data_IF_770840678509
#
_entry.id   IF_770840678509
#
_cell.length_a   1.000
_cell.length_b   1.000
_cell.length_c   1.000
_cell.angle_alpha   90.00
_cell.angle_beta   90.00
_cell.angle_gamma   90.00
#
_symmetry.space_group_name_H-M   'P 1'
#
loop_
_entity.id
_entity.type
_entity.pdbx_description
1 polymer ?
#
# COMPACT_ATOMS: atom_id res chain seq x y z
N UNK A 1 -3.11 31.48 -15.60
CA UNK A 1 -3.45 29.82 -15.57
C UNK A 1 -2.01 29.50 -16.14
N UNK A 2 -1.28 28.38 -15.50
CA UNK A 2 -0.55 28.00 -16.38
C UNK A 2 -0.91 27.41 -18.13
N UNK A 3 0.13 27.39 -19.10
CA UNK A 3 0.09 27.31 -20.45
C UNK A 3 0.14 25.64 -20.40
N UNK A 4 -0.70 24.53 -21.69
CA UNK A 4 -0.27 23.51 -21.60
C UNK A 4 1.32 22.98 -21.78
N UNK A 5 1.83 23.90 -22.21
CA UNK A 5 3.12 23.85 -22.70
C UNK A 5 3.98 23.67 -21.03
N UNK A 6 3.68 24.27 -20.51
CA UNK A 6 4.30 24.38 -18.80
C UNK A 6 3.74 23.24 -17.66
N UNK A 7 2.30 23.02 -18.16
CA UNK A 7 1.91 21.53 -17.61
C UNK A 7 2.44 20.58 -18.04
N UNK A 8 3.32 20.63 -19.53
CA UNK A 8 3.74 19.11 -20.09
C UNK A 8 5.01 18.92 -19.22
N UNK A 9 5.99 20.16 -19.65
CA UNK A 9 6.84 20.35 -18.54
C UNK A 9 7.11 20.08 -17.27
N UNK A 10 6.19 20.62 -16.43
CA UNK A 10 6.15 20.57 -15.24
C UNK A 10 5.81 18.24 -14.70
N UNK A 11 4.83 17.95 -15.68
CA UNK A 11 4.57 17.37 -15.22
C UNK A 11 5.71 15.84 -15.78
N UNK A 12 6.77 15.73 -17.14
CA UNK A 12 7.70 14.98 -16.90
C UNK A 12 8.76 15.12 -16.08
N UNK A 13 9.16 16.79 -15.76
CA UNK A 13 10.16 16.90 -14.62
C UNK A 13 9.43 16.38 -13.10
N UNK A 14 8.86 16.99 -12.85
CA UNK A 14 7.92 16.03 -11.68
C UNK A 14 7.95 14.38 -11.98
N UNK A 15 7.60 13.48 -12.71
CA UNK A 15 8.21 12.64 -12.83
C UNK A 15 9.54 11.98 -12.83
N UNK A 16 10.65 12.41 -13.24
CA UNK A 16 11.55 12.08 -13.45
C UNK A 16 12.16 12.66 -12.08
N UNK A 17 11.69 13.51 -11.12
CA UNK A 17 12.05 13.53 -9.87
C UNK A 17 11.54 12.47 -8.79
N UNK A 18 10.26 11.96 -9.50
CA UNK A 18 9.75 10.94 -8.57
C UNK A 18 10.47 9.60 -8.43
N UNK A 19 11.22 9.26 -9.69
CA UNK A 19 11.92 8.35 -10.40
C UNK A 19 12.92 8.50 -9.58
N UNK A 20 13.78 9.32 -9.24
CA UNK A 20 15.03 9.88 -8.49
C UNK A 20 14.75 9.27 -7.37
N UNK A 21 13.48 10.19 -6.89
CA UNK A 21 13.64 10.08 -4.99
C UNK A 21 13.22 8.53 -4.92
N UNK A 22 12.60 8.14 -5.55
CA UNK A 22 12.61 6.38 -5.37
C UNK A 22 13.78 4.84 -5.74
N UNK A 23 14.57 5.69 -6.36
CA UNK A 23 16.08 5.35 -6.73
C UNK A 23 17.08 5.46 -5.88
N UNK A 24 16.83 6.08 -4.84
CA UNK A 24 17.45 6.63 -3.42
C UNK A 24 17.02 5.17 -2.21
N UNK A 25 18.47 5.10 -2.11
CA UNK A 25 18.38 4.02 -0.78
C UNK A 25 17.78 3.92 0.57
N UNK A 26 17.25 5.45 0.81
CA UNK A 26 16.26 5.79 1.91
C UNK A 26 15.48 7.11 1.13
N UNK A 27 14.43 7.18 0.85
CA UNK A 27 13.53 7.88 1.12
C UNK A 27 13.05 8.82 1.54
N UNK A 28 13.47 10.29 1.67
CA UNK A 28 12.85 11.29 2.49
C UNK A 28 11.36 12.05 2.59
N UNK A 29 11.06 12.19 3.46
CA UNK A 29 9.56 12.53 3.84
C UNK A 29 9.76 14.27 2.97
N UNK A 30 10.70 14.57 3.21
CA UNK A 30 10.97 16.02 2.76
C UNK A 30 10.77 16.53 1.12
N UNK A 31 11.64 15.33 0.46
CA UNK A 31 12.06 15.59 -0.88
C UNK A 31 10.13 15.00 -1.35
N UNK A 32 9.68 14.13 -1.23
CA UNK A 32 7.69 14.00 -1.70
C UNK A 32 7.37 15.19 -1.43
N UNK A 33 7.72 15.92 0.00
CA UNK A 33 6.45 16.92 0.09
C UNK A 33 7.24 18.43 -0.67
N UNK A 34 8.50 18.49 -1.41
CA UNK A 34 8.94 19.53 -2.12
C UNK A 34 8.33 19.22 -3.47
N UNK A 35 8.25 17.71 -3.53
CA UNK A 35 7.39 17.53 -4.83
C UNK A 35 6.24 18.00 -4.76
N UNK A 36 5.35 17.47 -3.94
CA UNK A 36 3.87 18.33 -3.40
C UNK A 36 3.85 19.53 -3.79
N UNK A 37 4.68 20.24 -3.36
CA UNK A 37 4.34 21.89 -3.71
C UNK A 37 4.70 21.87 -5.26
N UNK A 38 5.33 21.44 -5.74
CA UNK A 38 5.96 21.85 -7.10
C UNK A 38 4.54 21.40 -7.78
N UNK A 39 3.84 20.16 -7.58
CA UNK A 39 2.70 19.54 -8.14
C UNK A 39 1.52 20.26 -7.79
N UNK A 40 1.24 21.13 -7.01
CA UNK A 40 0.45 22.09 -6.43
C UNK A 40 1.05 23.62 -6.96
N UNK A 41 1.48 23.46 -8.11
CA UNK A 41 2.33 24.84 -8.34
C UNK A 41 2.52 26.01 -7.01
N UNK A 42 3.44 25.56 -6.41
CA UNK A 42 3.82 26.05 -5.31
C UNK A 42 2.88 26.30 -4.59
N UNK A 43 1.66 26.68 -4.53
CA UNK A 43 0.81 27.28 -3.62
C UNK A 43 0.84 26.59 -2.33
N UNK A 44 0.61 27.76 -1.53
CA UNK A 44 1.38 27.15 0.43
C UNK A 44 0.49 26.31 1.06
N UNK A 45 0.56 25.32 0.69
CA UNK A 45 -0.02 23.89 1.71
C UNK A 45 0.82 23.90 2.48
N UNK A 46 0.32 24.29 4.21
CA UNK A 46 0.81 23.52 5.15
C UNK A 46 0.81 21.99 5.68
N UNK A 47 1.18 21.34 4.66
CA UNK A 47 1.11 19.75 4.67
C UNK A 47 1.57 19.49 5.91
N UNK A 48 3.00 19.62 6.35
CA UNK A 48 3.18 19.18 7.57
C UNK A 48 4.06 20.51 8.48
N UNK A 49 3.47 20.49 10.35
CA UNK A 49 4.04 21.47 10.93
C UNK A 49 4.49 20.15 12.06
N UNK A 50 5.61 20.41 12.21
CA UNK A 50 6.26 20.12 13.19
C UNK A 50 7.24 18.35 12.29
N UNK A 51 6.53 17.44 13.28
CA UNK A 51 6.46 16.05 12.98
C UNK A 51 5.11 15.33 12.83
N UNK A 52 3.80 16.40 12.50
CA UNK A 52 2.59 15.58 12.69
C UNK A 52 1.93 16.56 11.01
N UNK A 53 1.43 15.80 10.23
CA UNK A 53 0.50 16.23 9.17
C UNK A 53 -0.74 16.70 9.29
N UNK A 54 -1.05 17.76 8.59
CA UNK A 54 -2.15 18.37 8.78
C UNK A 54 -3.08 17.51 7.60
N UNK A 55 -4.24 16.67 8.04
CA UNK A 55 -4.97 16.33 7.11
C UNK A 55 -5.88 16.83 6.48
N UNK A 56 -6.26 18.30 6.90
CA UNK A 56 -6.69 19.38 6.48
C UNK A 56 -6.89 20.05 4.90
N UNK A 57 -5.00 20.15 5.49
CA UNK A 57 -3.99 21.00 4.35
C UNK A 57 -3.84 19.87 3.36
N UNK A 58 -4.07 18.37 3.35
CA UNK A 58 -3.83 17.35 2.47
C UNK A 58 -5.41 17.59 2.25
N UNK A 59 -5.75 17.30 2.30
CA UNK A 59 -7.95 17.46 2.13
C UNK A 59 -8.02 18.89 1.15
N UNK A 60 -7.40 20.01 1.52
CA UNK A 60 -7.48 21.28 0.52
C UNK A 60 -6.91 20.89 -1.00
N UNK A 61 -5.48 20.53 -1.15
CA UNK A 61 -4.73 19.50 -2.09
C UNK A 61 -5.70 19.30 -3.46
N UNK A 62 -6.22 18.07 -2.81
CA UNK A 62 -7.23 17.56 -3.46
C UNK A 62 -8.58 17.99 -3.63
N UNK A 63 -9.13 19.05 -2.91
CA UNK A 63 -10.21 20.06 -3.69
C UNK A 63 -9.36 21.01 -4.68
N UNK A 64 -8.62 21.46 -4.61
CA UNK A 64 -7.66 22.48 -5.38
C UNK A 64 -7.64 21.39 -6.96
N UNK A 65 -7.30 20.03 -7.00
CA UNK A 65 -7.15 19.60 -7.86
C UNK A 65 -8.30 19.10 -8.75
N UNK A 66 -9.64 18.37 -7.95
CA UNK A 66 -10.90 18.39 -8.26
C UNK A 66 -11.71 19.91 -9.37
N UNK A 67 -11.33 21.12 -8.65
CA UNK A 67 -11.72 22.57 -9.08
C UNK A 67 -11.05 22.91 -10.35
N UNK A 68 -9.44 22.10 -10.74
CA UNK A 68 -9.09 22.76 -11.87
C UNK A 68 -9.45 21.48 -13.06
N UNK A 69 -9.72 20.13 -12.46
CA UNK A 69 -10.00 19.07 -13.52
C UNK A 69 -11.53 19.48 -13.99
N UNK A 70 -12.70 20.09 -13.20
CA UNK A 70 -13.48 20.47 -13.28
C UNK A 70 -13.68 21.63 -14.68
N UNK A 71 -12.84 22.83 -14.39
CA UNK A 71 -12.79 23.67 -15.01
C UNK A 71 -12.45 23.37 -16.47
N UNK A 72 -11.18 22.61 -16.48
CA UNK A 72 -10.32 22.02 -17.65
C UNK A 72 -11.14 21.47 -18.67
N UNK A 73 -12.12 20.17 -17.86
CA UNK A 73 -13.16 19.23 -18.62
C UNK A 73 -13.81 20.33 -19.01
N UNK A 74 -14.30 21.48 -18.87
CA UNK A 74 -15.25 22.27 -19.76
C UNK A 74 -14.62 23.41 -20.56
N UNK A 75 -13.19 23.43 -20.75
CA UNK A 75 -12.42 24.59 -21.57
C UNK A 75 -12.24 23.87 -22.97
N UNK A 76 -10.69 23.00 -22.11
CA UNK A 76 -10.22 22.25 -23.12
C UNK A 76 -9.64 20.92 -22.66
N UNK A 77 -10.13 19.88 -23.50
CA UNK A 77 -9.79 18.77 -23.31
C UNK A 77 -8.09 18.54 -22.79
N UNK A 78 -7.00 19.11 -24.21
CA UNK A 78 -6.00 18.61 -23.83
C UNK A 78 -5.29 19.17 -22.59
N UNK A 79 -5.70 20.33 -22.07
CA UNK A 79 -5.63 20.57 -20.92
C UNK A 79 -5.83 19.65 -19.33
N UNK A 80 -7.45 19.30 -19.60
CA UNK A 80 -7.77 18.47 -19.30
C UNK A 80 -6.75 17.40 -18.71
N UNK A 81 -6.52 16.13 -19.60
CA UNK A 81 -5.46 15.33 -20.00
C UNK A 81 -4.24 15.27 -19.28
N UNK A 82 -3.63 16.92 -19.30
CA UNK A 82 -2.65 17.27 -18.59
C UNK A 82 -2.53 17.26 -17.06
N UNK A 83 -3.43 17.94 -16.57
CA UNK A 83 -4.00 17.79 -14.97
C UNK A 83 -4.24 17.18 -14.45
N UNK A 84 -5.02 15.87 -15.31
CA UNK A 84 -5.48 14.97 -14.91
C UNK A 84 -3.91 13.95 -14.59
N UNK A 85 -3.31 13.69 -15.25
CA UNK A 85 -1.66 12.83 -15.30
C UNK A 85 -1.18 13.44 -14.13
N UNK A 86 -1.38 15.03 -13.72
CA UNK A 86 -0.67 15.79 -12.79
C UNK A 86 -1.44 15.18 -11.56
N UNK A 87 -2.44 15.48 -11.44
CA UNK A 87 -3.64 14.94 -10.06
C UNK A 87 -3.10 13.33 -9.81
N UNK A 88 -2.56 12.36 -11.30
CA UNK A 88 -2.66 10.63 -10.79
C UNK A 88 -1.18 10.80 -9.84
N UNK A 89 0.25 11.51 -10.84
CA UNK A 89 1.02 11.56 -10.28
C UNK A 89 1.43 11.90 -8.61
N UNK A 90 0.55 13.21 -8.11
CA UNK A 90 -0.05 14.00 -7.15
C UNK A 90 -0.63 12.63 -5.75
N UNK A 91 -0.97 11.86 -6.58
CA UNK A 91 -1.47 10.87 -5.67
C UNK A 91 -0.42 9.50 -5.55
N UNK A 92 0.39 9.08 -6.80
CA UNK A 92 1.36 8.56 -6.35
C UNK A 92 2.52 9.30 -5.50
N UNK A 93 3.21 10.26 -5.94
CA UNK A 93 3.74 10.84 -4.51
C UNK A 93 3.48 11.00 -2.94
N UNK A 94 1.80 10.61 -2.76
CA UNK A 94 1.26 10.83 -1.42
C UNK A 94 1.48 9.22 -0.64
N UNK A 95 1.00 8.28 -1.89
CA UNK A 95 1.48 6.96 -1.65
C UNK A 95 2.72 6.68 -1.69
N UNK A 96 3.46 7.24 -1.76
CA UNK A 96 5.11 6.84 -1.70
C UNK A 96 5.04 7.47 -0.15
N UNK A 97 4.38 8.97 0.27
CA UNK A 97 4.96 9.99 1.46
C UNK A 97 4.02 8.81 2.59
N UNK A 98 3.02 7.77 2.80
CA UNK A 98 2.73 6.74 3.26
C UNK A 98 3.24 5.39 3.32
N UNK A 99 3.98 5.63 2.56
CA UNK A 99 5.61 4.29 2.62
C UNK A 99 6.21 4.77 3.69
N UNK A 100 6.64 5.96 3.33
CA UNK A 100 7.84 6.41 5.29
C UNK A 100 6.71 6.57 6.14
N UNK A 101 5.64 6.17 6.35
CA UNK A 101 4.46 6.33 7.68
C UNK A 101 4.62 5.15 8.25
N UNK A 102 5.03 3.97 7.53
CA UNK A 102 4.64 2.30 7.67
C UNK A 102 5.68 2.13 8.84
N UNK A 103 6.70 2.98 9.48
CA UNK A 103 7.79 2.49 10.13
C UNK A 103 7.71 3.37 11.55
N UNK A 104 6.34 4.55 11.55
CA UNK A 104 6.10 5.30 12.73
C UNK A 104 4.83 4.65 13.02
N UNK A 105 4.41 4.12 14.46
CA UNK A 105 3.45 3.78 14.85
C UNK A 105 2.40 4.31 15.01
N UNK A 106 3.02 6.17 15.47
CA UNK A 106 2.14 7.01 15.45
C UNK A 106 1.47 7.66 14.26
N UNK A 107 2.44 7.52 13.44
CA UNK A 107 1.57 7.68 11.77
C UNK A 107 0.90 7.06 11.20
N UNK A 108 0.92 5.43 11.23
CA UNK A 108 -0.20 4.74 10.73
C UNK A 108 -1.26 5.33 10.58
N UNK A 109 -1.97 5.83 11.59
CA UNK A 109 -3.25 6.02 10.96
C UNK A 109 -3.30 7.16 10.34
N UNK A 110 -2.60 8.04 10.11
CA UNK A 110 -2.51 8.96 8.70
C UNK A 110 -2.59 8.33 8.08
N UNK A 111 -1.84 6.82 7.49
CA UNK A 111 -2.62 6.30 6.22
C UNK A 111 -3.97 6.00 5.76
N UNK A 112 -4.46 5.56 6.62
CA UNK A 112 -5.93 5.17 6.61
C UNK A 112 -6.90 6.90 6.43
N UNK A 113 -6.50 8.11 7.02
CA UNK A 113 -7.39 9.45 6.65
C UNK A 113 -6.49 9.97 5.48
N UNK A 114 -5.37 9.28 4.71
CA UNK A 114 -5.34 9.76 3.36
C UNK A 114 -6.19 9.25 2.50
N UNK A 115 -6.51 7.74 2.86
CA UNK A 115 -6.80 6.87 1.80
C UNK A 115 -8.36 7.43 1.99
N UNK A 116 -9.20 7.93 3.14
CA UNK A 116 -10.62 8.30 3.36
C UNK A 116 -10.80 9.34 2.55
N UNK A 117 -9.56 10.64 2.49
CA UNK A 117 -9.57 11.97 1.71
C UNK A 117 -9.68 11.36 0.21
N UNK A 118 -8.70 10.62 -0.05
CA UNK A 118 -8.72 9.62 -1.59
C UNK A 118 -9.96 9.13 -2.20
N UNK A 119 -10.30 8.61 -1.35
CA UNK A 119 -12.10 8.31 -1.37
C UNK A 119 -12.75 9.13 -1.81
N UNK A 120 -13.02 10.10 -0.87
CA UNK A 120 -13.88 10.86 -1.12
C UNK A 120 -13.83 11.74 -2.29
N UNK A 121 -12.28 11.85 -2.61
CA UNK A 121 -11.70 12.95 -3.98
C UNK A 121 -12.31 12.16 -5.19
N UNK A 122 -11.69 11.27 -5.08
CA UNK A 122 -12.71 10.26 -6.09
C UNK A 122 -14.23 10.38 -6.14
N UNK A 123 -14.81 10.19 -5.41
CA UNK A 123 -16.21 10.27 -5.42
C UNK A 123 -17.03 11.40 -5.88
N UNK A 124 -15.85 12.78 -5.55
CA UNK A 124 -16.49 14.25 -5.81
C UNK A 124 -16.34 14.56 -7.55
N UNK A 125 -14.90 13.75 -8.16
CA UNK A 125 -14.51 13.74 -9.09
C UNK A 125 -15.80 12.94 -10.46
N UNK A 126 -16.27 12.18 -9.45
CA UNK A 126 -17.27 11.63 -10.03
C UNK A 126 -18.31 12.22 -10.32
N UNK A 127 -18.98 12.68 -9.26
CA UNK A 127 -19.82 13.31 -9.41
C UNK A 127 -20.16 15.11 -9.82
N UNK A 128 -18.61 14.95 -9.61
CA UNK A 128 -18.41 16.66 -10.79
C UNK A 128 -17.91 16.43 -12.03
N UNK A 129 -17.17 15.61 -12.80
CA UNK A 129 -16.98 15.42 -14.01
C UNK A 129 -17.19 14.12 -14.63
N UNK A 130 -17.80 14.33 -15.63
CA UNK A 130 -18.60 13.46 -16.48
C UNK A 130 -17.26 12.71 -17.29
N UNK A 131 -16.52 11.81 -16.05
CA UNK A 131 -15.39 11.03 -16.43
C UNK A 131 -15.86 9.79 -17.65
N UNK A 132 -14.90 9.51 -18.19
CA UNK A 132 -14.99 8.38 -19.25
C UNK A 132 -14.52 7.05 -18.47
N UNK A 133 -14.94 5.48 -18.85
CA UNK A 133 -14.44 4.73 -18.25
C UNK A 133 -13.16 4.59 -18.21
N UNK A 134 -12.40 5.03 -19.53
CA UNK A 134 -10.91 4.83 -18.88
C UNK A 134 -10.64 5.68 -18.09
N UNK A 135 -10.59 7.06 -17.65
CA UNK A 135 -10.51 7.69 -16.61
C UNK A 135 -11.04 7.25 -15.37
N UNK A 136 -12.32 6.86 -15.41
CA UNK A 136 -12.57 5.44 -13.96
C UNK A 136 -12.00 4.61 -13.56
N UNK A 137 -11.55 4.24 -14.63
CA UNK A 137 -10.45 2.49 -14.04
C UNK A 137 -9.27 3.14 -13.74
N UNK A 138 -8.70 4.12 -14.48
CA UNK A 138 -7.27 4.36 -14.10
C UNK A 138 -7.87 4.89 -12.22
N UNK A 139 -9.02 5.79 -11.91
CA UNK A 139 -9.38 6.19 -10.76
C UNK A 139 -9.33 4.75 -9.46
N UNK A 140 -10.35 3.91 -10.14
CA UNK A 140 -9.98 2.54 -9.55
C UNK A 140 -8.83 2.33 -9.24
N UNK A 141 -8.10 1.90 -10.28
CA UNK A 141 -6.82 1.26 -10.39
C UNK A 141 -6.05 1.46 -8.91
N UNK A 142 -5.89 3.33 -8.70
CA UNK A 142 -5.13 3.82 -7.51
C UNK A 142 -5.77 3.42 -6.43
N UNK A 143 -6.98 3.35 -6.08
CA UNK A 143 -7.52 2.61 -4.68
C UNK A 143 -7.10 1.32 -4.94
N UNK A 144 -7.09 0.61 -5.56
CA UNK A 144 -6.43 -0.82 -5.65
C UNK A 144 -5.48 -0.73 -5.35
N UNK A 145 -4.38 -0.34 -5.22
CA UNK A 145 -2.83 -0.19 -4.97
C UNK A 145 -3.04 0.19 -3.62
N UNK A 146 -3.86 1.16 -3.43
CA UNK A 146 -3.87 1.32 -1.56
C UNK A 146 -3.85 0.16 -0.83
N UNK A 147 -5.34 -0.38 -1.31
CA UNK A 147 -5.63 -1.40 -0.35
C UNK A 147 -4.62 -2.48 -0.17
N UNK A 148 -3.85 -3.02 -1.48
CA UNK A 148 -2.72 -4.21 -1.47
C UNK A 148 -1.53 -3.65 -0.74
N UNK A 149 -1.28 -2.55 -1.13
CA UNK A 149 -0.10 -2.12 0.13
C UNK A 149 -0.43 -2.14 1.45
N UNK A 150 -1.70 -1.76 2.05
CA UNK A 150 -1.21 -1.27 3.12
C UNK A 150 -2.29 -1.62 4.04
N UNK A 151 -3.07 -2.72 3.64
CA UNK A 151 -4.34 -3.69 4.59
C UNK A 151 -3.49 -4.12 5.36
N UNK A 152 -2.16 -4.54 5.58
CA UNK A 152 -1.19 -5.40 6.64
C UNK A 152 -0.48 -4.90 7.52
N UNK A 153 -0.69 -3.31 7.53
CA UNK A 153 -0.09 -2.86 8.72
C UNK A 153 -0.26 -2.42 9.70
N UNK A 154 -1.51 -2.84 9.44
CA UNK A 154 -2.60 -2.12 10.72
C UNK A 154 -1.75 -3.39 11.96
N UNK A 155 -1.67 -2.66 13.38
CA UNK A 155 -1.59 -3.46 14.33
C UNK A 155 -3.03 -3.74 14.93
N UNK A 156 -3.52 -4.86 15.24
CA UNK A 156 -4.42 -5.55 15.67
C UNK A 156 -4.15 -6.18 17.20
N UNK A 157 -4.05 -5.79 18.65
CA UNK A 157 -4.22 -6.45 20.04
C UNK A 157 -5.10 -7.69 19.67
N UNK A 158 -4.68 -8.97 19.75
CA UNK A 158 -5.26 -9.76 20.16
C UNK A 158 -6.04 -10.18 21.25
N UNK A 159 -5.80 -9.52 22.07
CA UNK A 159 -6.15 -9.31 23.41
C UNK A 159 -7.38 -8.61 23.76
N UNK A 160 -7.31 -7.77 23.02
CA UNK A 160 -8.61 -6.17 23.29
C UNK A 160 -10.00 -6.57 23.00
N UNK A 161 -10.10 -8.26 22.35
CA UNK A 161 -11.50 -8.19 21.59
C UNK A 161 -11.45 -9.98 21.73
N UNK A 162 -12.52 -10.09 21.45
CA UNK A 162 -13.04 -11.90 20.84
C UNK A 162 -11.56 -12.25 20.11
N UNK A 163 -11.36 -13.28 20.26
CA UNK A 163 -10.54 -13.85 18.93
C UNK A 163 -11.23 -14.02 17.82
N UNK A 164 -12.48 -15.01 17.90
CA UNK A 164 -12.68 -15.09 16.85
C UNK A 164 -13.15 -13.30 15.85
N UNK A 165 -13.59 -12.22 16.69
CA UNK A 165 -13.52 -11.32 16.20
C UNK A 165 -12.14 -10.89 15.65
N UNK A 166 -11.03 -10.87 16.06
CA UNK A 166 -9.93 -10.90 15.46
C UNK A 166 -9.57 -11.33 14.12
N UNK A 167 -9.51 -12.83 13.91
CA UNK A 167 -9.95 -13.30 13.00
C UNK A 167 -10.48 -12.84 11.55
N UNK A 168 -11.64 -12.63 11.83
CA UNK A 168 -12.43 -11.84 11.17
C UNK A 168 -11.81 -10.77 10.41
N UNK A 169 -11.24 -9.84 11.35
CA UNK A 169 -10.06 -8.76 10.84
C UNK A 169 -9.55 -8.73 9.98
N UNK A 170 -8.54 -9.92 10.36
CA UNK A 170 -7.38 -10.66 9.65
C UNK A 170 -7.66 -10.86 8.19
N UNK A 171 -9.01 -11.44 8.34
CA UNK A 171 -9.90 -12.09 6.71
C UNK A 171 -9.77 -10.92 6.64
N UNK A 172 -10.80 -9.96 6.64
CA UNK A 172 -11.22 -9.03 5.81
C UNK A 172 -10.24 -7.62 5.46
N UNK A 173 -8.95 -7.73 6.36
CA UNK A 173 -8.15 -7.41 5.60
C UNK A 173 -7.35 -8.02 4.44
N UNK A 174 -7.34 -9.40 4.30
CA UNK A 174 -6.54 -10.38 2.96
C UNK A 174 -7.77 -9.98 2.28
N UNK A 175 -8.74 -10.02 2.20
CA UNK A 175 -10.06 -9.66 1.32
C UNK A 175 -9.75 -8.34 0.42
N UNK A 176 -10.00 -7.56 1.56
CA UNK A 176 -9.09 -5.94 1.01
C UNK A 176 -7.94 -5.76 0.04
N UNK A 177 -6.87 -6.67 0.31
CA UNK A 177 -6.01 -6.32 -0.50
C UNK A 177 -6.25 -7.84 -1.86
N UNK A 178 -6.79 -8.48 -1.99
CA UNK A 178 -6.96 -9.29 -3.54
C UNK A 178 -8.08 -8.12 -3.94
N UNK A 179 -8.78 -8.27 -2.83
CA UNK A 179 -10.03 -7.22 -4.09
C UNK A 179 -9.32 -5.65 -4.49
N UNK A 180 -8.29 -5.39 -3.95
CA UNK A 180 -7.48 -4.39 -4.36
C UNK A 180 -6.70 -4.70 -5.65
N UNK A 181 -6.32 -5.79 -5.75
CA UNK A 181 -5.11 -5.98 -6.74
C UNK A 181 -6.21 -6.47 -7.76
N UNK A 182 -7.50 -7.03 -7.65
CA UNK A 182 -8.33 -7.59 -8.95
C UNK A 182 -8.52 -6.21 -9.69
N UNK A 183 -8.86 -5.39 -8.47
CA UNK A 183 -9.46 -4.27 -9.22
C UNK A 183 -8.40 -3.38 -10.25
N UNK A 184 -6.99 -3.18 -9.63
CA UNK A 184 -5.86 -3.29 -10.47
C UNK A 184 -5.64 -3.98 -11.62
N UNK A 185 -6.02 -5.06 -12.04
CA UNK A 185 -5.48 -6.18 -12.52
C UNK A 185 -6.25 -6.07 -13.80
N UNK A 186 -8.09 -5.51 -13.45
CA UNK A 186 -9.27 -5.79 -14.54
C UNK A 186 -9.03 -4.54 -15.39
N UNK A 187 -8.66 -3.31 -14.89
CA UNK A 187 -7.86 -1.70 -15.18
C UNK A 187 -6.62 -2.12 -15.98
N UNK A 188 -6.11 -3.09 -16.21
CA UNK A 188 -4.88 -3.22 -16.94
C UNK A 188 -3.31 -2.05 -15.93
N UNK A 189 -3.40 -2.13 -14.71
CA UNK A 189 -3.11 -1.66 -13.88
C UNK A 189 -3.21 0.26 -14.41
N UNK A 190 -4.35 0.62 -14.79
CA UNK A 190 -4.11 2.36 -14.80
C UNK A 190 -3.37 2.38 -16.19
N UNK A 191 -2.36 2.26 -16.13
CA UNK A 191 -1.47 2.31 -17.67
C UNK A 191 -0.80 2.26 -17.42
N UNK A 192 0.25 1.42 -18.33
CA UNK A 192 1.36 0.41 -17.85
C UNK A 192 2.46 1.65 -17.41
N UNK A 193 2.53 2.67 -17.98
CA UNK A 193 3.79 3.22 -17.47
C UNK A 193 4.49 3.70 -16.24
N UNK A 194 4.23 3.04 -15.07
CA UNK A 194 5.08 2.95 -13.87
C UNK A 194 4.94 1.57 -12.82
N UNK A 195 4.04 0.51 -13.73
CA UNK A 195 3.51 -0.92 -12.91
C UNK A 195 3.91 -2.01 -13.86
N UNK A 196 4.80 -2.80 -12.86
CA UNK A 196 4.76 -4.36 -13.31
C UNK A 196 3.86 -5.34 -12.57
N UNK A 197 3.10 -6.42 -13.63
CA UNK A 197 1.90 -6.74 -12.96
C UNK A 197 2.73 -7.72 -11.62
N UNK A 198 3.85 -8.71 -12.61
CA UNK A 198 4.23 -9.54 -11.52
C UNK A 198 5.39 -9.00 -10.22
N UNK A 199 5.89 -7.45 -10.74
CA UNK A 199 6.30 -7.22 -9.02
C UNK A 199 4.83 -7.04 -8.04
N UNK A 200 3.44 -6.87 -8.86
CA UNK A 200 2.65 -6.29 -8.00
C UNK A 200 2.03 -7.03 -7.23
N UNK A 201 2.02 -8.62 -8.18
CA UNK A 201 1.37 -10.20 -7.39
C UNK A 201 2.83 -10.33 -6.23
N UNK A 202 3.99 -10.22 -6.43
CA UNK A 202 5.11 -10.33 -5.41
C UNK A 202 4.71 -9.35 -4.58
N UNK A 203 3.96 -8.16 -4.33
CA UNK A 203 3.89 -6.89 -3.35
C UNK A 203 2.78 -7.74 -2.54
N UNK A 204 1.35 -8.04 -2.95
CA UNK A 204 0.23 -8.51 -3.13
C UNK A 204 0.94 -9.88 -1.94
N UNK A 205 1.58 -10.88 -2.58
CA UNK A 205 1.94 -12.04 -1.48
C UNK A 205 2.63 -11.29 -0.52
N UNK A 206 3.96 -11.19 -0.96
CA UNK A 206 5.08 -10.17 0.59
C UNK A 206 3.24 -10.15 1.70
N UNK A 207 2.90 -8.85 1.44
CA UNK A 207 2.09 -8.45 2.67
C UNK A 207 1.15 -9.17 3.22
N UNK A 208 0.52 -10.43 1.84
CA UNK A 208 -0.50 -11.08 2.55
C UNK A 208 0.31 -11.99 3.48
N UNK A 209 1.33 -12.82 3.22
CA UNK A 209 2.44 -13.33 3.60
C UNK A 209 2.71 -12.94 5.21
N UNK A 210 2.63 -11.44 4.98
CA UNK A 210 3.88 -10.69 6.04
C UNK A 210 2.52 -10.72 7.47
N UNK A 211 0.69 -10.70 6.85
CA UNK A 211 -0.10 -10.36 7.52
C UNK A 211 -0.50 -11.61 8.53
N UNK A 212 -0.63 -12.79 7.24
CA UNK A 212 -0.68 -13.94 8.48
C UNK A 212 0.50 -14.32 9.20
N UNK A 213 1.43 -14.35 9.00
CA UNK A 213 2.69 -14.56 9.84
C UNK A 213 2.45 -13.51 11.35
N UNK A 214 1.98 -12.57 11.07
CA UNK A 214 2.10 -11.42 12.47
C UNK A 214 0.88 -12.22 13.64
N UNK A 215 0.07 -12.68 12.66
CA UNK A 215 -1.53 -13.54 13.09
C UNK A 215 -0.85 -14.71 14.20
N UNK A 216 -0.31 -15.71 13.17
CA UNK A 216 0.48 -16.80 14.16
C UNK A 216 1.25 -16.82 14.81
N UNK A 217 2.01 -15.42 14.72
CA UNK A 217 3.37 -15.48 15.99
C UNK A 217 2.49 -14.89 16.95
N UNK A 218 1.84 -14.01 16.98
CA UNK A 218 1.03 -13.22 18.11
C UNK A 218 0.12 -14.24 19.05
N UNK A 219 -0.54 -15.56 17.96
CA UNK A 219 -1.24 -16.46 18.60
C UNK A 219 -0.58 -17.09 19.87
N UNK A 220 1.26 -17.98 18.93
CA UNK A 220 2.17 -18.67 19.74
C UNK A 220 2.53 -17.72 20.88
N UNK A 221 2.26 -16.52 21.19
CA UNK A 221 3.08 -15.72 21.69
C UNK A 221 1.84 -15.52 23.24
N UNK A 222 0.63 -15.60 22.95
CA UNK A 222 -0.69 -15.26 23.97
C UNK A 222 -1.71 -16.56 24.20
N UNK A 223 -1.49 -16.78 23.23
CA UNK A 223 -3.03 -18.35 23.35
C UNK A 223 -2.00 -19.86 23.04
N UNK A 224 -2.80 -20.90 23.11
CA UNK A 224 -2.67 -21.98 23.24
C UNK A 224 -2.71 -22.61 21.64
N UNK A 225 -2.04 -24.12 21.27
CA UNK A 225 -2.02 -23.87 19.79
C UNK A 225 -3.47 -24.90 19.25
N UNK A 226 -4.29 -25.05 19.90
CA UNK A 226 -5.50 -25.11 20.17
C UNK A 226 -6.60 -24.05 19.17
N UNK A 227 -6.07 -23.28 19.29
CA UNK A 227 -7.00 -21.92 18.51
C UNK A 227 -6.58 -22.30 17.21
N UNK A 228 -5.65 -23.03 16.25
CA UNK A 228 -5.19 -22.87 14.95
C UNK A 228 -6.83 -23.85 14.69
N UNK A 229 -7.33 -24.59 15.44
CA UNK A 229 -8.44 -25.82 15.13
C UNK A 229 -9.58 -24.96 14.57
N UNK A 230 -9.83 -23.39 15.63
CA UNK A 230 -10.67 -22.49 15.25
C UNK A 230 -11.06 -22.36 13.56
N UNK A 231 -12.88 -22.84 13.49
CA UNK A 231 -13.02 -22.52 11.72
C UNK A 231 -12.84 -21.20 11.16
N UNK A 232 -12.72 -20.25 11.89
CA UNK A 232 -12.23 -18.75 11.21
C UNK A 232 -11.16 -18.28 10.75
N UNK A 233 -10.39 -19.30 11.81
CA UNK A 233 -8.88 -19.14 11.13
C UNK A 233 -8.82 -20.47 9.95
N UNK A 234 -9.30 -21.25 9.86
CA UNK A 234 -9.23 -22.09 8.91
C UNK A 234 -9.63 -21.50 7.72
N UNK A 235 -10.78 -20.22 7.88
CA UNK A 235 -10.97 -19.48 6.61
C UNK A 235 -9.78 -18.57 5.95
N UNK A 236 -9.06 -18.03 7.15
CA UNK A 236 -7.94 -17.42 6.70
C UNK A 236 -6.69 -18.24 5.87
N UNK A 237 -7.04 -19.46 5.88
CA UNK A 237 -5.99 -20.40 5.34
C UNK A 237 -6.36 -20.50 3.89
N UNK A 238 -7.78 -21.08 4.03
CA UNK A 238 -8.31 -21.61 3.11
C UNK A 238 -8.16 -20.18 2.09
N UNK A 239 -8.77 -19.37 2.20
CA UNK A 239 -8.57 -17.83 1.38
C UNK A 239 -7.29 -17.76 0.51
N UNK A 240 -6.17 -18.02 1.80
CA UNK A 240 -4.85 -17.79 1.14
C UNK A 240 -4.34 -18.68 0.03
N UNK A 241 -4.72 -19.95 0.35
CA UNK A 241 -4.04 -21.08 -0.16
C UNK A 241 -5.13 -21.04 -1.76
N UNK A 242 -6.22 -20.59 -2.03
CA UNK A 242 -7.14 -20.66 -2.98
C UNK A 242 -7.06 -19.48 -3.89
N UNK A 243 -6.10 -18.35 -3.24
CA UNK A 243 -6.12 -17.45 -4.10
C UNK A 243 -4.65 -17.45 -4.69
N UNK A 244 -3.50 -17.98 -3.83
CA UNK A 244 -1.98 -17.98 -4.08
C UNK A 244 -2.00 -19.82 -4.83
N UNK A 245 -2.89 -20.57 -5.56
CA UNK A 245 -2.73 -21.96 -5.76
C UNK A 245 -1.58 -22.54 -5.05
N UNK A 246 -1.60 -22.59 -3.74
CA UNK A 246 -1.34 -22.87 -2.93
C UNK A 246 -0.66 -24.50 -2.90
N UNK A 247 0.77 -25.25 -3.35
CA UNK A 247 0.73 -26.81 -3.33
C UNK A 247 0.11 -27.52 -1.94
N UNK A 248 -0.57 -26.71 -0.89
CA UNK A 248 -0.97 -27.41 0.30
C UNK A 248 -2.49 -28.34 0.48
N UNK A 249 -2.30 -29.37 0.87
CA UNK A 249 -3.61 -30.13 0.80
C UNK A 249 -4.17 -29.86 2.16
N UNK A 250 -5.27 -28.93 1.91
CA UNK A 250 -6.11 -28.31 3.37
C UNK A 250 -6.99 -29.32 3.97
N UNK A 251 -6.45 -30.19 3.81
CA UNK A 251 -7.32 -31.85 4.15
C UNK A 251 -6.54 -32.62 5.27
N UNK A 252 -4.84 -32.04 5.08
CA UNK A 252 -3.97 -32.87 6.18
C UNK A 252 -2.50 -31.92 6.55
N UNK A 253 -3.05 -30.47 6.58
CA UNK A 253 -1.96 -29.49 6.74
C UNK A 253 -1.97 -29.31 8.01
N UNK A 254 -0.84 -29.12 9.26
CA UNK A 254 -0.53 -28.59 9.95
C UNK A 254 -0.21 -27.31 10.13
N UNK A 255 -0.41 -26.75 11.45
CA UNK A 255 0.25 -25.29 11.45
C UNK A 255 1.53 -24.91 11.08
N UNK A 256 2.44 -25.75 11.65
CA UNK A 256 3.60 -25.45 11.07
C UNK A 256 3.92 -25.29 9.65
N UNK A 257 3.32 -26.72 9.20
CA UNK A 257 3.41 -26.84 7.74
C UNK A 257 3.14 -25.39 7.19
N UNK A 258 2.18 -24.60 7.34
CA UNK A 258 1.18 -23.66 6.87
C UNK A 258 2.17 -22.60 7.14
N UNK A 259 2.64 -22.62 8.17
CA UNK A 259 3.87 -21.25 8.25
C UNK A 259 5.18 -21.23 7.81
N UNK A 260 5.66 -22.97 6.95
CA UNK A 260 6.77 -23.03 6.20
C UNK A 260 6.04 -22.36 5.21
N UNK A 261 5.38 -22.63 4.53
CA UNK A 261 4.91 -22.12 3.37
C UNK A 261 4.51 -20.53 3.20
N UNK A 262 4.13 -19.77 4.16
CA UNK A 262 3.73 -18.43 4.24
C UNK A 262 5.37 -17.63 4.52
N UNK A 263 6.07 -18.49 5.41
CA UNK A 263 7.25 -18.03 5.24
C UNK A 263 8.36 -17.69 4.02
N UNK A 264 8.17 -19.06 3.39
CA UNK A 264 8.53 -19.12 2.40
C UNK A 264 8.31 -17.95 0.99
N UNK A 265 6.75 -17.82 1.21
CA UNK A 265 6.47 -17.06 0.20
C UNK A 265 6.93 -15.58 1.00
N UNK A 266 6.63 -15.25 1.68
CA UNK A 266 7.14 -13.91 2.39
C UNK A 266 8.56 -13.57 1.86
N UNK A 267 9.44 -14.80 1.96
CA UNK A 267 10.89 -14.42 1.51
C UNK A 267 10.98 -14.56 0.06
N UNK A 268 10.77 -15.32 -0.46
CA UNK A 268 10.57 -15.50 -2.11
C UNK A 268 10.37 -14.36 -2.63
N UNK A 269 9.04 -14.20 -2.30
CA UNK A 269 8.88 -12.37 -2.73
C UNK A 269 9.59 -11.33 -2.68
N UNK A 270 10.11 -11.29 -1.23
CA UNK A 270 11.09 -10.38 -0.80
C UNK A 270 12.39 -10.24 -1.51
N UNK A 271 12.69 -11.25 -2.11
CA UNK A 271 14.19 -11.41 -2.64
C UNK A 271 13.86 -11.07 -3.99
N UNK A 272 12.70 -11.71 -4.72
CA UNK A 272 12.15 -11.23 -6.06
C UNK A 272 12.15 -9.40 -6.51
N UNK A 273 11.31 -9.04 -5.42
CA UNK A 273 11.13 -7.37 -5.72
C UNK A 273 12.30 -6.40 -4.93
N UNK A 274 13.51 -7.26 -4.22
CA UNK A 274 14.62 -6.71 -3.89
C UNK A 274 15.48 -6.70 -5.01
N UNK A 275 15.72 -7.85 -5.68
CA UNK A 275 16.46 -8.36 -7.38
C UNK A 275 16.06 -7.08 -8.25
N UNK A 276 15.30 -6.62 -8.16
CA UNK A 276 14.18 -6.07 -9.37
C UNK A 276 14.03 -4.53 -9.19
N UNK A 277 13.92 -4.26 -7.76
CA UNK A 277 13.59 -2.84 -7.97
C UNK A 277 14.81 -2.25 -6.87
N UNK A 278 15.51 -2.90 -6.02
CA UNK A 278 16.31 -2.39 -5.51
C UNK A 278 15.91 -2.03 -4.25
N UNK A 279 14.78 -2.31 -3.61
CA UNK A 279 13.94 -1.95 -2.91
C UNK A 279 13.71 -2.85 -1.65
N UNK A 280 14.23 -2.51 -0.36
CA UNK A 280 14.49 -4.01 0.59
C UNK A 280 13.32 -3.41 1.43
N UNK A 281 12.31 -4.60 1.02
CA UNK A 281 11.03 -4.82 1.89
C UNK A 281 11.17 -5.53 3.15
N UNK A 282 12.56 -6.35 3.19
CA UNK A 282 12.98 -7.13 4.29
C UNK A 282 13.20 -5.77 5.61
N UNK A 283 13.81 -5.34 5.16
CA UNK A 283 14.15 -4.34 6.31
C UNK A 283 13.06 -3.20 6.68
N UNK A 284 12.45 -3.56 5.78
CA UNK A 284 10.82 -2.70 6.12
C UNK A 284 9.83 -3.23 6.89
N UNK A 285 9.67 -4.50 6.64
CA UNK A 285 9.13 -5.38 7.55
C UNK A 285 9.44 -5.49 8.52
N UNK A 286 10.49 -5.83 8.85
CA UNK A 286 11.69 -5.83 9.83
C UNK A 286 11.47 -4.63 10.75
N UNK A 287 11.59 -3.55 10.12
CA UNK A 287 11.41 -2.26 11.56
C UNK A 287 9.73 -2.35 11.63
N UNK A 288 8.91 -2.64 11.12
CA UNK A 288 7.47 -2.97 11.64
C UNK A 288 7.24 -3.82 12.95
N UNK A 289 8.33 -5.08 12.59
CA UNK A 289 8.07 -6.18 13.58
C UNK A 289 8.89 -5.31 14.95
N UNK A 290 10.15 -4.98 14.53
CA UNK A 290 10.58 -4.41 15.98
C UNK A 290 9.89 -3.31 16.48
N UNK A 291 9.28 -2.63 16.17
CA UNK A 291 8.06 -2.00 16.96
C UNK A 291 6.91 -2.39 17.95
N UNK A 292 7.26 -4.26 17.68
CA UNK A 292 6.07 -4.40 18.57
C UNK A 292 7.06 -6.31 19.02
N UNK A 293 8.40 -5.27 18.90
CA UNK A 293 9.47 -6.74 19.39
C UNK A 293 9.00 -7.62 19.97
N UNK A 294 8.50 -7.18 21.52
CA UNK A 294 8.17 -8.43 22.39
C UNK A 294 6.88 -9.37 22.03
N UNK A 295 6.12 -9.17 21.25
CA UNK A 295 5.16 -9.71 20.21
C UNK A 295 6.10 -10.82 18.87
N UNK A 296 6.66 -10.39 18.85
CA UNK A 296 7.46 -10.91 17.51
C UNK A 296 9.18 -11.08 17.08
N UNK A 297 9.27 -11.56 18.58
CA UNK A 297 10.71 -11.48 18.42
C UNK A 297 11.07 -12.85 17.91
N UNK A 298 10.38 -13.68 18.05
CA UNK A 298 10.47 -15.51 17.68
C UNK A 298 10.27 -15.31 15.62
N UNK A 299 9.54 -14.50 15.56
CA UNK A 299 9.85 -13.92 13.80
C UNK A 299 11.02 -13.57 13.52
N UNK A 300 10.66 -12.03 13.98
CA UNK A 300 12.67 -11.86 13.53
C UNK A 300 13.63 -12.44 13.66
N UNK A 301 13.39 -13.23 14.89
CA UNK A 301 15.03 -14.54 14.53
C UNK A 301 14.75 -15.42 13.74
N UNK A 302 13.21 -15.68 13.49
CA UNK A 302 13.20 -17.04 12.08
C UNK A 302 13.66 -16.27 10.93
N UNK A 303 13.28 -14.77 10.40
CA UNK A 303 13.33 -14.11 9.38
C UNK A 303 14.92 -13.94 9.13
N UNK A 304 15.73 -13.27 10.29
CA UNK A 304 17.24 -12.93 10.52
C UNK A 304 17.78 -14.31 9.94
N UNK A 305 17.75 -15.53 10.68
CA UNK A 305 18.20 -17.07 10.87
C UNK A 305 18.09 -17.08 9.27
N UNK A 306 16.83 -17.24 8.46
CA UNK A 306 16.78 -17.35 6.88
C UNK A 306 17.89 -16.20 6.16
N UNK A 307 17.24 -15.31 6.58
CA UNK A 307 18.46 -14.03 5.46
C UNK A 307 19.89 -14.16 5.73
N UNK A 308 19.73 -14.77 6.59
CA UNK A 308 21.51 -15.24 7.11
C UNK A 308 22.35 -15.96 6.34
N UNK A 309 21.08 -17.68 5.96
CA UNK A 309 21.79 -18.47 4.66
C UNK A 309 21.72 -18.15 4.04
N UNK A 310 21.07 -17.23 3.42
CA UNK A 310 20.66 -17.28 1.87
C UNK A 310 21.71 -16.26 1.45
N UNK A 311 22.42 -15.49 2.49
CA UNK A 311 24.01 -14.62 2.16
C UNK A 311 25.09 -15.54 1.73
N UNK A 312 25.38 -16.36 2.36
CA UNK A 312 26.39 -17.66 2.15
C UNK A 312 26.10 -18.73 0.81
#
# INVERSE_FOLDING_TARGET
>A
MKSIKNLTVLYENSKNDLKRILNSEYVEDLELLELIDTLTFNNSFAIKKDTTYDLNEIAKIFRFYEDLLKNSFQENKNRFEIEFKLYLLLIKVFTELCNTFVNDKNKIPDIDNFFQILKESKNMLKLTVPLDLKHLNILNNLIGEQLYYFSHIHYHDINAYPLEYTFEKYLLNLERMFHGFDLSLASDFGNKEFTNKEIELEILKNNASFLILTLIYKIYRYKTVDIFDNEKFKDIIIFYIDNFNSPINIDKFSIKSFEEVILRDFLSSTLYIKKITKHNLLEQKLVILELYTDEYKQLIDNIKKIDFQERQ
#
